data_IF_069854679082
#
_entry.id   IF_069854679082
#
_cell.length_a   1.000
_cell.length_b   1.000
_cell.length_c   1.000
_cell.angle_alpha   90.00
_cell.angle_beta   90.00
_cell.angle_gamma   90.00
#
_symmetry.space_group_name_H-M   'P 1'
#
loop_
_entity.id
_entity.type
_entity.pdbx_description
1 polymer ?
#
# COMPACT_ATOMS: atom_id res chain seq x y z
N UNK A 1 10.40 -15.34 -9.80
CA UNK A 1 10.02 -16.18 -8.91
C UNK A 1 10.02 -17.00 -8.31
N UNK A 2 10.65 -16.47 -7.34
CA UNK A 2 11.37 -17.35 -5.81
C UNK A 2 10.37 -18.12 -5.39
N UNK A 3 11.34 -19.22 -4.46
CA UNK A 3 10.62 -20.54 -3.87
C UNK A 3 9.61 -20.54 -3.15
N UNK A 4 9.25 -19.53 -2.15
CA UNK A 4 9.00 -18.83 -1.07
C UNK A 4 7.40 -18.62 -2.03
N UNK A 5 7.35 -17.84 -2.82
CA UNK A 5 6.58 -16.95 -3.90
C UNK A 5 5.50 -18.55 -4.57
N UNK A 6 6.48 -18.81 -4.96
CA UNK A 6 5.73 -20.60 -5.27
C UNK A 6 4.90 -21.03 -4.23
N UNK A 7 5.45 -21.22 -3.32
CA UNK A 7 5.03 -22.10 -1.90
C UNK A 7 4.01 -21.55 -1.60
N UNK A 8 4.26 -20.09 -1.24
CA UNK A 8 2.72 -19.22 -1.33
C UNK A 8 1.58 -19.72 -2.01
N UNK A 9 1.68 -19.65 -3.38
CA UNK A 9 0.38 -19.76 -4.28
C UNK A 9 0.09 -21.43 -4.41
N UNK A 10 0.95 -22.27 -4.43
CA UNK A 10 0.37 -23.64 -4.31
C UNK A 10 -0.33 -23.94 -2.82
N UNK A 11 0.30 -23.30 -1.81
CA UNK A 11 -0.89 -23.09 -0.81
C UNK A 11 -2.25 -22.28 -0.91
N UNK A 12 -2.27 -21.22 -1.67
CA UNK A 12 -3.38 -20.64 -1.72
C UNK A 12 -4.16 -21.82 -2.30
N UNK A 13 -3.34 -22.17 -4.01
CA UNK A 13 -4.34 -22.85 -4.80
C UNK A 13 -5.03 -24.22 -3.52
N UNK A 14 -4.08 -24.84 -2.89
CA UNK A 14 -5.00 -26.32 -2.48
C UNK A 14 -5.86 -25.99 -1.09
N UNK A 15 -5.78 -24.87 -0.29
CA UNK A 15 -5.91 -24.60 0.77
C UNK A 15 -7.03 -23.23 1.17
N UNK A 16 -6.90 -22.50 0.47
CA UNK A 16 -7.64 -21.30 0.29
C UNK A 16 -8.00 -20.66 -0.70
N UNK A 17 -8.65 -21.48 -1.92
CA UNK A 17 -8.81 -20.94 -3.51
C UNK A 17 -9.96 -19.84 -3.58
N UNK A 18 -10.99 -20.39 -2.79
CA UNK A 18 -12.34 -19.91 -2.56
C UNK A 18 -12.25 -18.37 -1.29
N UNK A 19 -11.17 -18.50 -0.63
CA UNK A 19 -11.00 -17.62 0.42
C UNK A 19 -10.32 -16.31 0.20
N UNK A 20 -8.83 -16.49 -0.60
CA UNK A 20 -8.30 -15.41 -1.64
C UNK A 20 -8.18 -14.73 -2.34
N UNK A 21 -8.77 -13.69 -2.86
CA UNK A 21 -9.45 -13.02 -3.66
C UNK A 21 -8.19 -12.98 -5.25
N UNK A 22 -7.05 -12.19 -4.56
CA UNK A 22 -6.00 -11.81 -5.55
C UNK A 22 -4.43 -11.87 -4.24
N UNK A 23 -3.04 -12.88 -4.86
CA UNK A 23 -2.08 -12.34 -4.42
C UNK A 23 -1.39 -11.53 -5.30
N UNK A 24 -0.46 -10.26 -4.20
CA UNK A 24 -0.24 -9.34 -4.76
C UNK A 24 1.33 -9.26 -4.94
N UNK A 25 2.38 -8.84 -5.65
CA UNK A 25 3.64 -8.51 -5.33
C UNK A 25 4.26 -6.93 -5.47
N UNK A 26 4.73 -6.37 -5.38
CA UNK A 26 5.25 -5.33 -5.40
C UNK A 26 6.76 -5.24 -6.43
N UNK A 27 6.57 -4.35 -7.71
CA UNK A 27 7.73 -4.95 -8.38
C UNK A 27 9.03 -3.25 -7.95
N UNK A 28 10.40 -4.08 -8.15
CA UNK A 28 11.24 -3.04 -7.44
C UNK A 28 11.55 -2.75 -6.22
N UNK A 29 10.27 -3.54 -5.27
CA UNK A 29 10.63 -3.41 -3.71
C UNK A 29 11.13 -4.67 -3.43
N UNK A 30 12.18 -5.00 -3.15
CA UNK A 30 13.63 -5.34 -2.24
C UNK A 30 14.36 -5.03 -1.34
N UNK A 31 14.50 -5.00 -0.09
CA UNK A 31 14.93 -4.22 0.80
C UNK A 31 16.37 -4.88 0.50
N UNK A 32 16.54 -5.84 -0.29
CA UNK A 32 17.94 -6.32 -0.16
C UNK A 32 18.25 -6.66 -1.98
N UNK A 33 18.95 -6.25 -2.56
CA UNK A 33 19.90 -6.41 -4.07
C UNK A 33 19.82 -7.83 -4.98
N UNK A 34 18.63 -8.68 -3.95
CA UNK A 34 18.89 -9.77 -4.81
C UNK A 34 17.58 -10.59 -5.22
N UNK A 35 16.79 -9.87 -4.63
CA UNK A 35 14.73 -9.73 -4.94
C UNK A 35 14.54 -9.66 -6.40
N UNK A 36 15.49 -10.15 -7.45
CA UNK A 36 14.98 -9.51 -8.86
C UNK A 36 13.36 -9.99 -9.18
N UNK A 37 12.77 -9.52 -9.17
CA UNK A 37 11.46 -9.98 -9.42
C UNK A 37 10.37 -10.96 -8.59
N UNK A 38 9.19 -10.49 -8.56
CA UNK A 38 8.01 -11.26 -8.25
C UNK A 38 8.06 -11.88 -7.04
N UNK A 39 8.69 -11.27 -5.70
CA UNK A 39 8.31 -11.28 -4.49
C UNK A 39 6.87 -11.45 -4.02
N UNK A 40 5.91 -12.01 -3.35
CA UNK A 40 4.51 -11.41 -3.01
C UNK A 40 5.14 -10.33 -1.84
N UNK A 41 3.92 -9.57 -2.16
CA UNK A 41 3.75 -8.68 -0.56
C UNK A 41 2.51 -8.66 0.22
N UNK A 42 1.08 -9.02 -0.10
CA UNK A 42 0.16 -8.89 0.14
C UNK A 42 -0.66 -9.70 -0.18
N UNK A 43 -2.06 -10.28 0.30
CA UNK A 43 -3.22 -10.99 -0.33
C UNK A 43 -4.81 -9.89 -0.05
N UNK A 44 -5.34 -9.83 -0.71
CA UNK A 44 -6.95 -9.55 -0.95
C UNK A 44 -7.22 -10.58 -0.34
N UNK A 45 -8.32 -10.87 0.46
CA UNK A 45 -9.18 -11.28 1.31
C UNK A 45 -10.18 -11.68 0.64
N UNK A 46 -11.09 -12.53 0.07
CA UNK A 46 -12.28 -12.24 0.15
C UNK A 46 -13.31 -13.01 0.94
N UNK A 47 -12.85 -13.49 2.05
CA UNK A 47 -13.59 -14.16 3.36
C UNK A 47 -12.60 -14.37 4.40
N UNK A 48 -13.13 -13.89 5.43
CA UNK A 48 -12.42 -13.90 6.79
C UNK A 48 -11.32 -14.78 6.65
N UNK A 49 -11.84 -16.36 6.94
CA UNK A 49 -10.76 -17.01 7.12
C UNK A 49 -9.76 -17.25 5.95
N UNK A 50 -9.50 -16.45 4.83
CA UNK A 50 -8.34 -16.13 4.32
C UNK A 50 -7.25 -15.40 5.22
N UNK A 51 -7.89 -14.65 6.38
CA UNK A 51 -7.37 -13.86 7.44
C UNK A 51 -5.98 -14.75 7.95
N UNK A 52 -6.20 -16.36 8.23
CA UNK A 52 -5.22 -17.49 8.86
C UNK A 52 -4.08 -17.36 8.03
N UNK A 53 -4.23 -16.91 6.66
CA UNK A 53 -3.08 -16.95 5.69
C UNK A 53 -1.66 -16.16 6.01
N UNK A 54 -1.67 -14.93 7.19
CA UNK A 54 -0.84 -13.79 7.58
C UNK A 54 0.17 -14.68 7.86
N UNK A 55 1.30 -14.58 7.59
CA UNK A 55 2.16 -15.21 8.47
C UNK A 55 3.62 -14.21 8.00
N UNK A 56 4.46 -14.53 9.39
CA UNK A 56 5.94 -13.48 8.89
C UNK A 56 6.69 -14.98 8.66
N UNK A 57 7.96 -15.27 7.12
CA UNK A 57 8.48 -15.49 7.23
C UNK A 57 10.12 -15.29 7.50
N UNK A 58 10.51 -16.19 8.34
CA UNK A 58 11.74 -15.57 8.42
C UNK A 58 12.66 -16.25 7.49
N UNK A 59 13.49 -16.04 6.56
CA UNK A 59 14.26 -16.53 5.41
C UNK A 59 15.99 -15.72 5.05
N UNK A 60 17.16 -17.09 6.06
CA UNK A 60 18.59 -16.24 6.08
C UNK A 60 18.59 -15.12 6.44
N UNK A 61 17.94 -14.93 7.93
CA UNK A 61 17.46 -13.76 8.66
C UNK A 61 16.87 -12.41 8.01
N UNK A 62 16.14 -12.79 6.76
CA UNK A 62 15.37 -11.68 6.25
C UNK A 62 13.61 -12.06 6.81
N UNK A 63 13.05 -11.05 7.05
CA UNK A 63 11.38 -11.28 7.34
C UNK A 63 10.68 -11.00 5.90
N UNK A 64 9.96 -11.77 5.87
CA UNK A 64 8.82 -11.50 4.35
C UNK A 64 7.03 -11.30 5.14
N UNK A 65 6.69 -10.72 4.72
CA UNK A 65 5.30 -10.60 5.50
C UNK A 65 4.83 -10.99 4.67
N UNK A 66 3.78 -11.87 4.58
CA UNK A 66 2.22 -11.98 3.92
C UNK A 66 1.25 -11.64 5.29
N UNK A 67 0.78 -10.12 4.57
CA UNK A 67 -0.84 -9.94 5.27
C UNK A 67 -1.71 -9.21 4.43
N UNK A 68 -2.74 -9.49 5.06
CA UNK A 68 -4.47 -9.12 4.51
C UNK A 68 -4.71 -7.81 4.00
N UNK A 69 -5.02 -6.98 2.65
CA UNK A 69 -5.47 -6.16 1.98
C UNK A 69 -6.74 -5.80 1.74
N UNK A 70 -7.65 -5.02 2.62
CA UNK A 70 -9.24 -5.18 1.91
C UNK A 70 -9.04 -4.37 0.49
N UNK A 71 -10.17 -4.89 -0.08
CA UNK A 71 -10.54 -4.42 -1.16
C UNK A 71 -11.14 -2.74 -0.35
N UNK A 72 -11.36 -2.38 0.56
CA UNK A 72 -11.22 -0.88 0.85
C UNK A 72 -10.27 -0.35 0.79
N UNK A 73 -9.18 -0.68 1.47
CA UNK A 73 -7.54 -0.51 1.61
C UNK A 73 -7.42 -0.26 -0.12
N UNK A 74 -7.82 -0.63 -1.12
CA UNK A 74 -7.21 -0.16 -2.77
C UNK A 74 -8.19 0.50 -3.01
N UNK A 75 -9.31 0.61 -2.74
CA UNK A 75 -10.27 1.84 -3.09
C UNK A 75 -9.55 3.13 -1.97
N UNK A 76 -9.46 3.31 -1.46
CA UNK A 76 -8.46 4.33 -0.73
C UNK A 76 -7.08 4.64 -1.76
N UNK A 77 -6.66 3.51 -1.92
CA UNK A 77 -5.22 3.90 -3.30
C UNK A 77 -5.96 5.10 -4.06
N UNK A 78 -6.93 4.05 -4.33
CA UNK A 78 -7.28 4.93 -5.94
C UNK A 78 -7.82 6.29 -5.95
N UNK A 79 -8.33 6.99 -4.46
CA UNK A 79 -8.30 8.14 -4.34
C UNK A 79 -7.54 8.80 -3.35
N UNK A 80 -5.85 7.89 -3.41
CA UNK A 80 -4.79 8.68 -2.74
C UNK A 80 -4.53 8.59 -1.09
N UNK A 81 -5.76 8.08 -0.42
CA UNK A 81 -5.91 8.24 1.02
C UNK A 81 -5.16 6.79 1.50
N UNK A 82 -4.77 6.11 0.67
CA UNK A 82 -3.61 4.91 1.07
C UNK A 82 -2.60 5.03 0.19
N UNK A 83 -1.94 3.86 0.22
CA UNK A 83 -0.76 3.86 -0.75
C UNK A 83 -0.76 3.72 -2.04
N UNK A 84 -0.73 4.57 -2.90
CA UNK A 84 -0.70 4.49 -4.35
C UNK A 84 -0.11 3.48 -4.90
N UNK A 85 1.17 3.31 -5.02
CA UNK A 85 2.50 2.36 -4.88
C UNK A 85 1.90 1.06 -5.15
N UNK A 86 0.69 0.72 -4.21
CA UNK A 86 -0.09 -0.83 -4.12
C UNK A 86 -1.06 -1.03 -5.53
N UNK A 87 -1.24 0.35 -5.83
CA UNK A 87 -2.03 -0.31 -7.11
C UNK A 87 -0.87 0.11 -8.18
N UNK A 88 0.03 0.72 -8.25
CA UNK A 88 1.25 1.33 -9.95
C UNK A 88 1.37 0.10 -9.89
N UNK A 89 2.66 -0.35 -8.83
CA UNK A 89 3.37 -1.21 -8.99
C UNK A 89 3.42 -2.30 -8.74
N UNK A 90 1.50 -2.65 -8.50
CA UNK A 90 1.73 -3.92 -8.03
C UNK A 90 1.89 -4.86 -9.48
N UNK A 91 2.47 -6.19 -8.94
CA UNK A 91 2.53 -7.25 -9.87
C UNK A 91 1.17 -8.71 -9.30
N UNK A 92 0.09 -9.19 -9.89
CA UNK A 92 -0.83 -10.37 -9.86
C UNK A 92 -0.08 -11.49 -10.14
N UNK A 93 0.12 -11.85 -8.66
CA UNK A 93 0.60 -13.45 -8.59
C UNK A 93 -0.07 -14.25 -8.61
N UNK A 94 -1.46 -14.38 -8.18
CA UNK A 94 -2.53 -15.45 -8.34
C UNK A 94 -3.70 -14.13 -8.64
N UNK A 95 -4.78 -14.92 -9.19
CA UNK A 95 -6.12 -14.62 -9.07
C UNK A 95 -7.24 -15.46 -8.89
N UNK A 96 -8.23 -15.19 -7.93
CA UNK A 96 -9.45 -16.66 -7.79
C UNK A 96 -10.05 -16.50 -8.83
N UNK A 97 -10.40 -15.32 -9.72
CA UNK A 97 -11.57 -15.25 -10.74
C UNK A 97 -11.16 -13.85 -11.38
N UNK A 98 -11.93 -14.38 -12.79
CA UNK A 98 -11.42 -13.30 -13.69
C UNK A 98 -11.77 -11.78 -13.56
N UNK A 99 -13.29 -11.80 -12.57
CA UNK A 99 -13.70 -11.03 -11.97
C UNK A 99 -13.00 -10.27 -11.13
N UNK A 100 -12.19 -10.45 -10.11
CA UNK A 100 -11.54 -9.90 -9.16
C UNK A 100 -10.28 -9.78 -9.86
N UNK A 101 -9.72 -10.04 -11.02
CA UNK A 101 -8.72 -9.87 -11.76
C UNK A 101 -9.23 -8.51 -12.65
N UNK A 102 -10.59 -8.31 -13.13
CA UNK A 102 -10.64 -6.82 -13.52
C UNK A 102 -11.19 -5.77 -12.48
N UNK A 103 -11.77 -6.33 -11.54
CA UNK A 103 -12.01 -5.11 -10.12
C UNK A 103 -10.38 -4.79 -9.97
N UNK A 104 -9.70 -5.52 -9.81
CA UNK A 104 -8.20 -4.71 -9.43
C UNK A 104 -8.04 -3.91 -10.61
N UNK A 105 -7.84 -4.48 -11.48
CA UNK A 105 -7.02 -3.15 -13.19
C UNK A 105 -7.93 -2.06 -12.79
N UNK A 106 -9.44 -2.45 -12.56
CA UNK A 106 -10.15 -1.20 -12.83
C UNK A 106 -10.14 0.06 -11.66
N UNK A 107 -9.36 -0.68 -10.56
CA UNK A 107 -8.85 0.14 -9.09
C UNK A 107 -7.76 0.86 -9.85
N UNK A 108 -6.72 0.68 -10.58
CA UNK A 108 -5.70 0.78 -11.16
C UNK A 108 -5.83 1.95 -12.18
N UNK A 109 -6.46 1.49 -12.93
CA UNK A 109 -6.90 2.15 -14.29
C UNK A 109 -7.50 3.79 -13.67
N UNK A 110 -8.16 3.87 -12.48
CA UNK A 110 -9.24 4.37 -12.21
C UNK A 110 -8.27 6.10 -10.97
N UNK A 111 -7.46 5.24 -10.51
CA UNK A 111 -6.48 5.81 -9.94
C UNK A 111 -5.40 6.78 -10.70
N UNK A 112 -5.02 6.00 -11.69
CA UNK A 112 -4.13 6.81 -12.80
C UNK A 112 -5.22 8.17 -13.76
N UNK A 113 -6.32 7.84 -14.04
CA UNK A 113 -7.29 8.75 -14.63
C UNK A 113 -7.93 9.95 -13.43
N UNK A 114 -7.69 9.41 -12.27
CA UNK A 114 -7.50 10.50 -11.19
C UNK A 114 -6.38 11.38 -10.90
N UNK A 115 -5.04 10.93 -11.29
CA UNK A 115 -3.90 11.56 -11.40
C UNK A 115 -4.22 12.59 -12.28
N UNK A 116 -4.69 12.11 -13.55
CA UNK A 116 -4.93 12.90 -14.60
C UNK A 116 -5.71 14.24 -14.82
N UNK A 117 -6.72 14.15 -13.67
CA UNK A 117 -7.82 15.14 -13.42
C UNK A 117 -7.53 16.89 -12.68
N UNK A 118 -7.40 17.63 -13.40
CA UNK A 118 -6.61 19.01 -12.63
C UNK A 118 -7.53 19.56 -11.31
N UNK A 119 -8.97 18.88 -11.64
CA UNK A 119 -9.61 19.46 -10.40
C UNK A 119 -9.46 18.18 -8.91
N UNK A 120 -9.48 16.79 -9.48
CA UNK A 120 -8.97 16.19 -8.40
C UNK A 120 -7.74 16.01 -8.32
N UNK A 121 -6.65 16.76 -9.13
CA UNK A 121 -5.28 17.10 -8.03
C UNK A 121 -5.58 18.18 -7.16
N UNK A 122 -6.17 18.87 -7.49
CA UNK A 122 -6.04 20.64 -6.46
C UNK A 122 -6.81 20.21 -5.47
N UNK A 123 -8.05 19.10 -5.35
CA UNK A 123 -9.07 18.98 -4.20
C UNK A 123 -7.95 18.29 -3.49
N UNK A 124 -7.18 17.01 -3.86
CA UNK A 124 -7.00 16.23 -3.14
C UNK A 124 -5.22 17.02 -2.44
N UNK A 125 -4.73 18.13 -3.45
CA UNK A 125 -3.78 18.73 -2.72
C UNK A 125 -4.02 19.34 -1.51
N UNK A 126 -5.12 20.05 -1.92
CA UNK A 126 -5.93 21.05 -0.45
C UNK A 126 -5.96 20.33 0.72
N UNK A 127 -6.79 19.05 0.24
CA UNK A 127 -7.14 18.08 1.73
C UNK A 127 -5.74 18.04 2.22
N UNK A 128 -4.49 17.70 1.56
CA UNK A 128 -3.55 17.09 2.59
C UNK A 128 -2.71 18.57 3.09
N UNK A 129 -3.01 19.81 2.38
CA UNK A 129 -2.81 20.58 3.28
C UNK A 129 -3.42 21.26 4.65
N UNK A 130 -4.47 21.17 4.07
CA UNK A 130 -5.67 21.13 5.34
C UNK A 130 -5.24 20.53 6.67
N UNK A 131 -5.16 19.19 6.18
CA UNK A 131 -4.60 17.66 7.24
C UNK A 131 -3.00 18.57 7.82
N UNK A 132 -2.31 18.82 7.26
CA UNK A 132 -0.98 18.83 7.39
C UNK A 132 -1.50 20.66 8.72
N UNK A 133 -2.00 21.55 8.33
CA UNK A 133 -2.65 22.81 8.90
C UNK A 133 -3.39 22.32 10.02
N UNK A 134 -4.12 21.44 10.31
CA UNK A 134 -4.94 21.03 11.41
C UNK A 134 -3.52 20.19 12.48
N UNK A 135 -2.86 19.46 12.44
CA UNK A 135 -1.93 18.71 12.77
C UNK A 135 -0.85 20.37 13.84
N UNK A 136 -0.77 21.44 12.66
CA UNK A 136 -0.03 22.29 12.93
C UNK A 136 -0.38 23.10 14.04
N UNK A 137 -1.72 23.32 14.48
CA UNK A 137 -2.51 23.85 14.76
C UNK A 137 -2.63 23.31 16.42
N UNK A 138 -2.63 21.97 16.63
CA UNK A 138 -2.25 21.41 17.71
C UNK A 138 -0.57 21.05 17.85
N UNK A 139 0.41 20.46 17.29
CA UNK A 139 1.92 20.67 17.33
C UNK A 139 1.99 22.06 18.31
N UNK A 140 2.05 23.12 17.80
CA UNK A 140 2.59 24.14 18.50
C UNK A 140 1.96 24.72 20.20
N UNK A 141 0.92 23.85 20.58
CA UNK A 141 0.72 23.88 21.99
C UNK A 141 1.34 22.53 22.52
N UNK A 142 2.16 21.26 21.82
CA UNK A 142 2.50 20.18 22.62
C UNK A 142 4.18 20.19 23.04
N UNK A 143 3.82 20.26 24.29
CA UNK A 143 5.16 20.68 25.27
C UNK A 143 6.21 19.31 25.33
N UNK A 144 5.74 17.99 24.81
CA UNK A 144 6.63 17.18 24.82
C UNK A 144 7.26 16.79 23.36
N UNK A 145 8.61 16.82 23.38
CA UNK A 145 9.18 17.07 22.43
C UNK A 145 9.22 15.66 20.98
N UNK A 146 9.06 14.57 22.11
CA UNK A 146 8.79 13.00 21.30
C UNK A 146 7.57 13.30 20.03
N UNK A 147 6.63 13.56 20.51
CA UNK A 147 4.98 14.52 19.93
C UNK A 147 5.53 15.50 18.85
N UNK A 148 6.09 16.31 18.91
CA UNK A 148 6.24 17.70 18.57
C UNK A 148 6.90 17.09 16.89
N UNK A 149 8.08 16.16 17.56
CA UNK A 149 8.93 15.05 15.98
C UNK A 149 8.01 14.83 15.32
N UNK A 150 6.95 14.02 15.61
CA UNK A 150 6.00 12.76 15.02
C UNK A 150 5.07 13.81 14.71
N UNK A 151 4.35 14.41 15.12
CA UNK A 151 3.62 15.75 14.22
C UNK A 151 4.31 16.62 13.05
N UNK A 152 5.64 16.47 12.90
CA UNK A 152 6.23 17.38 12.11
C UNK A 152 6.52 16.66 11.32
N UNK A 153 6.79 15.35 11.34
CA UNK A 153 7.36 14.31 10.50
C UNK A 153 5.73 14.09 9.61
N UNK A 154 5.03 13.92 10.40
CA UNK A 154 3.25 13.72 10.02
C UNK A 154 2.76 15.10 8.53
N UNK A 155 3.39 16.29 9.03
CA UNK A 155 3.42 17.37 8.32
C UNK A 155 3.81 17.27 7.23
N UNK A 156 5.18 17.01 7.29
CA UNK A 156 6.39 16.58 6.09
C UNK A 156 5.87 15.83 5.14
N UNK A 157 5.21 14.57 6.01
CA UNK A 157 4.61 14.05 4.49
C UNK A 157 3.42 14.32 3.94
N UNK A 158 2.66 15.21 4.58
CA UNK A 158 1.23 15.70 4.23
C UNK A 158 1.69 16.73 2.92
N UNK A 159 2.17 17.56 3.20
CA UNK A 159 3.03 18.45 2.37
C UNK A 159 3.77 17.68 1.12
N UNK A 160 4.49 16.72 1.31
CA UNK A 160 5.10 16.01 0.16
C UNK A 160 4.27 15.18 -0.50
N UNK A 161 2.78 14.71 -0.19
CA UNK A 161 2.10 14.40 -1.04
C UNK A 161 0.94 15.48 -1.66
N UNK A 162 1.07 17.00 -0.72
CA UNK A 162 0.36 17.85 -1.88
C UNK A 162 1.11 18.07 -2.87
N UNK A 163 2.65 18.40 -3.03
CA UNK A 163 3.58 19.16 -3.89
C UNK A 163 3.49 17.13 -5.15
N UNK A 164 3.07 16.24 -4.41
CA UNK A 164 3.86 14.91 -5.90
C UNK A 164 2.23 15.24 -6.42
N UNK A 165 1.13 15.02 -5.60
CA UNK A 165 -0.33 14.94 -6.31
C UNK A 165 -0.59 16.34 -7.13
N UNK A 166 -0.37 17.18 -7.16
CA UNK A 166 0.14 18.62 -8.17
C UNK A 166 0.71 18.59 -9.15
N UNK A 167 2.03 17.58 -9.09
CA UNK A 167 3.01 16.89 -10.23
C UNK A 167 2.11 15.94 -10.68
N UNK A 168 0.77 15.52 -10.83
CA UNK A 168 0.40 14.68 -11.46
C UNK A 168 0.99 13.25 -11.22
N UNK A 169 1.27 13.34 -9.71
CA UNK A 169 2.35 11.85 -9.28
C UNK A 169 1.65 11.63 -7.60
N UNK A 170 2.80 10.67 -7.49
CA UNK A 170 2.35 10.09 -5.71
C UNK A 170 3.57 9.94 -5.37
N UNK A 171 3.75 9.95 -3.73
CA UNK A 171 4.98 10.16 -3.16
C UNK A 171 4.90 8.39 -2.64
N UNK A 172 6.20 7.73 -3.34
CA UNK A 172 6.85 6.06 -2.60
C UNK A 172 7.16 5.97 -1.11
N UNK A 173 7.31 7.16 -0.51
CA UNK A 173 7.53 7.25 0.93
C UNK A 173 6.92 7.00 1.67
N UNK A 174 5.86 5.77 1.87
CA UNK A 174 5.19 5.72 3.02
C UNK A 174 5.18 4.31 3.25
N UNK A 175 5.72 3.65 2.98
CA UNK A 175 6.18 2.15 3.31
C UNK A 175 7.49 2.10 4.16
N UNK A 176 7.74 3.33 4.42
CA UNK A 176 9.00 3.28 5.15
C UNK A 176 8.50 3.34 6.80
N UNK A 177 6.99 4.49 6.82
CA UNK A 177 6.76 5.23 7.61
C UNK A 177 5.58 3.96 9.03
N UNK A 178 5.30 2.82 8.41
CA UNK A 178 4.29 1.64 8.89
C UNK A 178 5.22 0.57 9.34
N UNK A 179 6.57 0.58 9.61
CA UNK A 179 7.05 -0.35 10.21
C UNK A 179 8.51 -0.01 11.49
N UNK A 180 8.20 1.89 11.55
CA UNK A 180 8.78 1.91 12.62
C UNK A 180 8.10 2.64 13.83
N UNK A 181 7.12 2.37 13.54
CA UNK A 181 5.53 2.30 14.56
C UNK A 181 5.57 1.48 15.58
N UNK A 182 6.55 0.72 16.66
CA UNK A 182 6.87 -0.51 17.27
C UNK A 182 7.75 -0.30 18.14
#
# INVERSE_FOLDING_TARGET
MNELTKWVINKIEKEYKDDVALLIGIKGHSTDGDCHGECFDFFVPATERANELAETFIIDGIGHDLYPRSWERLENSVNLDDMALLLDKAIVLYARSQEDLERFEDCKKRMIQNLNKDAFVYGKALEYMDKALDIYRTMIFEEKLYRVRSEADCIHELLSRAVAVLNHTYTESAIYSENQAY
#
